data_IF_429857927990
#
_entry.id   IF_429857927990
#
_cell.length_a   1.000
_cell.length_b   1.000
_cell.length_c   1.000
_cell.angle_alpha   90.00
_cell.angle_beta   90.00
_cell.angle_gamma   90.00
#
_symmetry.space_group_name_H-M   'P 1'
#
loop_
_entity.id
_entity.type
_entity.pdbx_description
1 polymer ?
#
# COMPACT_ATOMS: atom_id res chain seq x y z
N UNK A 1 8.09 4.15 -18.96
CA UNK A 1 9.34 4.83 -19.75
C UNK A 1 10.26 3.74 -20.26
N UNK A 2 11.38 3.82 -20.94
CA UNK A 2 12.41 2.11 -21.26
C UNK A 2 13.07 2.12 -19.81
N UNK A 3 12.69 2.52 -18.45
CA UNK A 3 13.43 2.02 -17.57
C UNK A 3 11.58 0.93 -16.59
N UNK A 4 11.04 0.96 -16.80
CA UNK A 4 9.56 0.61 -16.51
C UNK A 4 9.44 -0.61 -17.63
N UNK A 5 8.99 -0.74 -18.90
CA UNK A 5 9.71 -1.79 -19.92
C UNK A 5 10.81 -2.70 -19.42
N UNK A 6 11.67 -2.61 -19.50
CA UNK A 6 12.94 -3.24 -18.63
C UNK A 6 12.58 -3.94 -17.91
N UNK A 7 11.74 -3.41 -16.67
CA UNK A 7 11.37 -4.02 -15.06
C UNK A 7 10.14 -5.01 -15.33
N UNK A 8 9.39 -4.98 -16.64
CA UNK A 8 8.46 -5.73 -17.14
C UNK A 8 8.69 -6.87 -17.75
N UNK A 9 9.78 -6.72 -18.76
CA UNK A 9 10.35 -7.56 -19.51
C UNK A 9 10.77 -9.05 -18.32
N UNK A 10 11.49 -8.11 -17.17
CA UNK A 10 12.31 -9.29 -16.26
C UNK A 10 11.77 -9.64 -15.46
N UNK A 11 10.06 -9.02 -14.68
CA UNK A 11 9.53 -9.20 -13.95
C UNK A 11 10.11 -8.73 -12.68
N UNK A 12 10.80 -7.99 -12.50
CA UNK A 12 10.81 -7.14 -11.59
C UNK A 12 10.44 -6.00 -11.27
N UNK A 13 10.81 -5.48 -9.74
CA UNK A 13 10.26 -4.60 -8.65
C UNK A 13 10.62 -4.16 -7.86
N UNK A 14 10.63 -2.74 -7.79
CA UNK A 14 11.68 -1.96 -6.83
C UNK A 14 10.76 -1.39 -6.04
N UNK A 15 10.98 -0.68 -5.10
CA UNK A 15 10.86 -0.30 -3.76
C UNK A 15 9.26 0.68 -3.78
N UNK A 16 9.26 1.30 -4.98
CA UNK A 16 8.30 2.03 -4.89
C UNK A 16 7.25 1.72 -5.93
N UNK A 17 7.14 0.29 -6.90
CA UNK A 17 6.42 -0.79 -7.22
C UNK A 17 6.20 -1.00 -5.93
N UNK A 18 6.22 -1.52 -5.20
CA UNK A 18 5.87 -2.13 -4.02
C UNK A 18 4.51 -1.48 -3.40
N UNK A 19 5.14 -0.12 -2.86
CA UNK A 19 3.70 0.81 -2.73
C UNK A 19 2.93 0.95 -3.57
N UNK A 20 2.79 1.18 -4.84
CA UNK A 20 2.01 0.89 -5.82
C UNK A 20 1.31 0.32 -5.81
N UNK A 21 1.75 -1.04 -5.90
CA UNK A 21 0.93 -2.53 -6.33
C UNK A 21 0.30 -2.56 -5.33
N UNK A 22 0.69 -2.40 -3.80
CA UNK A 22 -0.13 -2.38 -2.24
C UNK A 22 -1.37 -1.49 -2.76
N UNK A 23 -0.87 -0.16 -3.14
CA UNK A 23 -2.60 0.52 -3.26
C UNK A 23 -3.12 -0.19 -3.81
N UNK A 24 -3.19 -0.42 -5.60
CA UNK A 24 -4.16 -0.59 -6.43
C UNK A 24 -4.95 -2.03 -5.73
N UNK A 25 -4.03 -2.83 -4.79
CA UNK A 25 -4.66 -4.18 -4.58
C UNK A 25 -5.57 -3.22 -3.30
N UNK A 26 -5.48 -2.32 -2.84
CA UNK A 26 -6.22 -1.96 -1.64
C UNK A 26 -7.38 -1.35 -2.65
N UNK A 27 -7.58 -1.10 -3.46
CA UNK A 27 -9.11 -0.31 -4.16
C UNK A 27 -9.64 -1.78 -4.34
N UNK A 28 -9.25 -2.52 -4.58
CA UNK A 28 -10.12 -3.99 -4.43
C UNK A 28 -11.07 -4.21 -3.11
N UNK A 29 -12.49 -3.97 -2.83
CA UNK A 29 -13.46 -4.08 -1.46
C UNK A 29 -12.84 -5.38 -0.68
N UNK A 30 -12.77 -6.54 -1.67
CA UNK A 30 -12.29 -7.71 -0.99
C UNK A 30 -11.16 -8.04 -0.26
N UNK A 31 -10.20 -7.56 -0.91
CA UNK A 31 -8.89 -7.33 -0.43
C UNK A 31 -8.79 -6.34 0.58
N UNK A 32 -9.22 -5.46 0.19
CA UNK A 32 -8.92 -4.41 1.38
C UNK A 32 -9.59 -4.81 2.84
N UNK A 33 -11.26 -5.45 2.46
CA UNK A 33 -11.78 -5.86 4.01
C UNK A 33 -10.76 -6.96 4.39
N UNK A 34 -10.03 -7.98 3.76
CA UNK A 34 -9.80 -9.15 4.37
C UNK A 34 -8.35 -8.04 4.87
N UNK A 35 -8.01 -7.91 4.64
CA UNK A 35 -6.46 -6.81 4.71
C UNK A 35 -6.90 -5.92 6.21
N UNK A 36 -7.77 -5.54 6.06
CA UNK A 36 -7.84 -4.52 7.66
C UNK A 36 -8.62 -5.42 8.31
N UNK A 37 -9.62 -6.51 8.27
CA UNK A 37 -9.63 -7.38 9.79
C UNK A 37 -8.73 -8.09 10.03
N UNK A 38 -7.17 -8.30 9.31
CA UNK A 38 -5.92 -9.27 10.01
C UNK A 38 -5.41 -8.41 11.19
N UNK A 39 -5.26 -6.96 10.22
CA UNK A 39 -4.45 -5.69 11.23
C UNK A 39 -5.59 -4.90 11.70
N UNK A 40 -5.70 -5.38 13.00
CA UNK A 40 -7.04 -4.71 13.30
C UNK A 40 -6.49 -3.30 14.06
N UNK A 41 -5.03 -3.36 14.31
CA UNK A 41 -4.62 -1.92 14.59
C UNK A 41 -3.81 -1.72 14.09
N UNK A 42 -3.04 -0.19 13.73
CA UNK A 42 -2.21 0.07 12.17
C UNK A 42 -1.08 1.24 13.34
N UNK A 43 0.15 1.12 13.50
CA UNK A 43 0.84 2.12 14.17
C UNK A 43 1.78 2.70 12.90
N UNK A 44 1.82 3.92 12.71
CA UNK A 44 3.03 4.37 11.50
C UNK A 44 3.91 5.63 12.62
N UNK A 45 4.87 4.55 12.71
CA UNK A 45 6.45 5.25 13.49
C UNK A 45 6.93 6.21 12.59
N UNK A 46 7.06 7.01 12.88
CA UNK A 46 8.41 8.22 12.04
C UNK A 46 6.66 9.13 10.77
N UNK A 47 6.23 9.47 11.24
CA UNK A 47 4.62 9.61 10.05
C UNK A 47 5.22 11.30 9.69
N UNK A 48 5.82 12.14 10.50
CA UNK A 48 6.05 12.98 9.40
C UNK A 48 7.48 12.93 8.23
N UNK A 49 7.58 11.63 8.32
CA UNK A 49 8.63 11.55 7.00
C UNK A 49 8.36 10.31 6.10
N UNK A 50 6.58 10.33 6.24
CA UNK A 50 5.79 9.73 5.49
C UNK A 50 5.27 10.32 4.02
N UNK A 51 4.98 9.68 3.14
CA UNK A 51 4.58 10.59 1.38
C UNK A 51 3.27 10.21 1.34
N UNK A 52 2.26 10.62 0.68
CA UNK A 52 1.03 10.75 0.25
C UNK A 52 0.46 9.46 0.22
N UNK A 53 1.79 8.70 -0.89
CA UNK A 53 0.75 7.15 -0.44
C UNK A 53 1.16 6.04 0.13
N UNK A 54 2.21 6.36 1.04
CA UNK A 54 2.11 5.15 2.36
C UNK A 54 0.99 5.75 3.31
N UNK A 55 0.51 7.11 3.55
CA UNK A 55 -0.27 7.38 4.22
C UNK A 55 -1.74 7.20 3.46
N UNK A 56 -1.75 7.21 2.08
CA UNK A 56 -3.00 6.50 1.54
C UNK A 56 -3.16 5.07 2.13
N UNK A 57 -2.44 4.32 2.18
CA UNK A 57 -2.39 2.82 2.69
C UNK A 57 -2.27 2.45 3.92
N UNK A 58 -1.85 3.23 4.72
CA UNK A 58 -2.14 3.21 6.30
C UNK A 58 -3.87 3.32 6.02
N UNK A 59 -4.11 4.38 5.95
CA UNK A 59 -5.65 4.97 5.84
C UNK A 59 -6.71 3.79 5.54
N UNK A 60 -6.45 3.19 4.59
CA UNK A 60 -7.65 1.98 3.42
C UNK A 60 -6.69 0.94 4.64
N UNK A 61 -5.85 1.25 4.49
CA UNK A 61 -6.04 -0.50 5.70
C UNK A 61 -6.79 -0.59 7.24
N UNK A 62 -6.59 0.98 7.44
CA UNK A 62 -7.35 1.17 8.96
C UNK A 62 -9.04 1.34 8.63
N UNK A 63 -9.37 1.58 7.41
CA UNK A 63 -10.53 2.13 7.28
C UNK A 63 -12.10 1.25 8.15
N UNK A 64 -11.68 -0.15 8.06
CA UNK A 64 -12.57 -1.25 9.02
C UNK A 64 -13.03 -0.50 10.88
N UNK A 65 -11.79 -0.53 11.14
CA UNK A 65 -11.26 -0.06 12.21
C UNK A 65 -11.23 1.07 13.04
N UNK A 66 -10.63 2.20 12.19
CA UNK A 66 -10.38 3.24 12.06
C UNK A 66 -9.48 3.78 13.52
N UNK A 67 -8.42 3.16 13.58
CA UNK A 67 -7.33 2.59 14.71
C UNK A 67 -6.08 3.00 13.92
N UNK A 68 -5.89 4.22 14.00
CA UNK A 68 -4.09 4.74 13.21
C UNK A 68 -3.77 5.53 14.40
#
# INVERSE_FOLDING_TARGET
NMYTLYKVERNYVDYDDLLIYLKILLDNAEIRDRLSRKYQYIMVDEYQDTNVIQGDIAFLLAEKHRNI
#
